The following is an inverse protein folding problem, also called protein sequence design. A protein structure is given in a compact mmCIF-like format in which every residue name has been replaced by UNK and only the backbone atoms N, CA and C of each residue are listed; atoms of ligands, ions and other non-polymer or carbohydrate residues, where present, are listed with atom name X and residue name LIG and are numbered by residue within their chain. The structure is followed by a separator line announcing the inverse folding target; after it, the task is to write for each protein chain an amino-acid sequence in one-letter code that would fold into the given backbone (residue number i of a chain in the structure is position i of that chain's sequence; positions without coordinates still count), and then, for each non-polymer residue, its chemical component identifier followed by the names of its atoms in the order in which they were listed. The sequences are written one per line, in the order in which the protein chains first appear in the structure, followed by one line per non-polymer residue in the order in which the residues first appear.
data_IF_694355568771
#
_entry.id   IF_694355568771
#
_cell.length_a   1.000
_cell.length_b   1.000
_cell.length_c   1.000
_cell.angle_alpha   90.00
_cell.angle_beta   90.00
_cell.angle_gamma   90.00
#
_symmetry.space_group_name_H-M   'P 1'
#
loop_
_entity.id
_entity.type
_entity.pdbx_description
1 polymer ?
#
# COMPACT_ATOMS: atom_id res chain seq x y z
N UNK A 1 12.50 -9.42 10.54
CA UNK A 1 12.31 -9.82 11.89
C UNK A 1 13.37 -9.69 12.85
N UNK A 2 13.72 -9.55 13.84
CA UNK A 2 14.68 -9.55 14.80
C UNK A 2 13.97 -10.31 16.09
N UNK A 3 14.93 -11.36 16.53
CA UNK A 3 15.19 -12.01 17.72
C UNK A 3 16.02 -11.82 18.69
N UNK A 4 15.80 -11.37 20.02
CA UNK A 4 16.32 -11.63 20.91
C UNK A 4 15.60 -12.62 21.84
N UNK A 5 16.56 -13.70 22.36
CA UNK A 5 16.43 -14.39 23.39
C UNK A 5 16.38 -14.13 25.06
N UNK A 6 16.51 -14.77 25.82
CA UNK A 6 16.20 -14.34 27.41
C UNK A 6 17.71 -14.21 27.90
N UNK A 7 19.14 -14.42 27.20
CA UNK A 7 19.76 -14.56 27.56
C UNK A 7 20.54 -13.57 26.50
N UNK A 8 21.56 -12.69 27.10
CA UNK A 8 21.38 -11.17 26.48
C UNK A 8 22.65 -11.44 25.36
N UNK A 9 22.69 -12.49 24.74
CA UNK A 9 23.84 -12.72 24.04
C UNK A 9 23.34 -13.21 22.44
N UNK A 10 22.22 -13.91 22.56
CA UNK A 10 21.63 -14.50 21.57
C UNK A 10 20.51 -13.34 20.39
N UNK A 11 21.69 -12.50 19.95
CA UNK A 11 20.90 -11.77 18.59
C UNK A 11 20.36 -12.06 17.13
N UNK A 12 19.20 -12.76 16.48
CA UNK A 12 19.44 -12.79 14.88
C UNK A 12 18.43 -12.06 14.51
N UNK A 13 18.83 -12.18 13.19
CA UNK A 13 17.92 -11.11 12.01
C UNK A 13 17.85 -11.54 10.58
N UNK A 14 16.45 -11.90 10.47
CA UNK A 14 15.72 -12.15 8.81
C UNK A 14 14.59 -11.30 8.12
N UNK A 15 15.31 -11.25 7.04
CA UNK A 15 14.62 -10.77 6.11
C UNK A 15 13.11 -12.01 5.25
N UNK A 16 12.29 -11.96 4.87
CA UNK A 16 11.36 -12.79 4.34
C UNK A 16 10.37 -12.22 3.53
N UNK A 17 9.88 -12.76 2.16
CA UNK A 17 9.30 -11.59 1.13
C UNK A 17 8.30 -12.74 1.12
N UNK A 18 7.07 -12.28 1.00
CA UNK A 18 5.53 -12.55 0.48
C UNK A 18 5.46 -13.44 -0.52
N UNK A 19 4.84 -14.63 -0.71
CA UNK A 19 4.17 -15.02 -2.00
C UNK A 19 3.56 -14.15 -2.99
N UNK A 20 2.85 -14.37 -3.96
CA UNK A 20 2.27 -13.69 -5.41
C UNK A 20 0.27 -13.49 -3.99
N UNK A 21 0.27 -14.21 -2.60
CA UNK A 21 -0.75 -14.50 -2.32
C UNK A 21 -0.34 -13.03 -0.73
N UNK A 22 0.59 -12.71 -0.66
CA UNK A 22 0.83 -11.79 0.28
C UNK A 22 1.08 -12.74 1.42
N UNK A 23 1.43 -13.82 1.39
CA UNK A 23 2.34 -14.35 3.13
C UNK A 23 3.20 -15.09 3.20
N UNK A 24 4.32 -14.50 4.08
CA UNK A 24 5.41 -15.30 4.07
C UNK A 24 4.91 -16.55 5.76
N UNK A 25 5.89 -17.25 5.45
CA UNK A 25 6.11 -18.42 6.57
C UNK A 25 7.92 -17.95 7.29
N UNK A 26 7.94 -18.92 8.31
CA UNK A 26 9.67 -18.75 9.00
C UNK A 26 10.06 -20.16 8.24
N UNK A 27 10.48 -20.30 6.99
CA UNK A 27 11.00 -20.84 6.35
C UNK A 27 12.10 -20.58 5.39
N UNK A 28 13.03 -21.59 4.52
CA UNK A 28 13.74 -21.39 3.49
C UNK A 28 13.31 -20.75 2.93
N UNK A 29 12.30 -20.76 2.30
CA UNK A 29 11.57 -20.54 0.85
C UNK A 29 11.23 -18.90 0.80
N UNK A 30 11.09 -18.60 1.70
CA UNK A 30 10.12 -17.22 2.01
C UNK A 30 11.64 -16.10 2.58
N UNK A 31 12.53 -16.91 3.22
CA UNK A 31 13.64 -16.45 3.29
C UNK A 31 14.69 -15.72 1.96
N UNK A 32 14.92 -14.26 2.60
CA UNK A 32 15.50 -13.52 1.18
C UNK A 32 17.09 -13.86 2.06
N UNK A 33 17.23 -13.11 3.27
CA UNK A 33 18.05 -12.87 4.06
C UNK A 33 18.53 -13.04 5.34
N UNK A 34 19.81 -12.75 6.14
CA UNK A 34 19.93 -12.75 7.45
C UNK A 34 20.31 -14.24 7.86
N UNK A 35 20.39 -14.32 9.11
CA UNK A 35 20.96 -15.57 9.83
C UNK A 35 20.83 -16.89 9.47
N UNK A 36 21.00 -18.17 10.14
CA UNK A 36 20.24 -19.17 9.80
C UNK A 36 19.31 -19.33 10.56
N UNK A 37 18.32 -20.34 10.05
CA UNK A 37 16.74 -20.54 10.70
C UNK A 37 17.26 -21.80 11.85
N UNK A 38 16.32 -21.12 13.15
CA UNK A 38 16.55 -22.53 13.77
C UNK A 38 15.81 -23.10 13.64
N UNK A 39 16.32 -24.51 13.50
CA UNK A 39 15.98 -26.05 13.09
C UNK A 39 15.81 -26.89 13.78
N UNK A 40 15.04 -28.33 14.06
CA UNK A 40 15.19 -29.26 14.26
C UNK A 40 14.73 -30.48 13.66
N UNK A 41 16.01 -30.73 12.54
CA UNK A 41 15.89 -31.57 12.07
C UNK A 41 16.08 -30.88 10.77
N UNK A 42 14.82 -31.00 9.70
CA UNK A 42 14.54 -30.40 8.57
C UNK A 42 13.60 -29.20 8.93
N UNK A 43 13.19 -29.09 10.06
CA UNK A 43 11.76 -28.34 10.33
C UNK A 43 12.16 -26.91 10.90
N UNK A 44 11.81 -25.76 10.32
CA UNK A 44 12.12 -24.36 11.12
C UNK A 44 11.56 -23.98 12.55
N UNK A 45 11.75 -23.71 13.39
CA UNK A 45 11.03 -23.49 14.63
C UNK A 45 11.38 -21.93 15.15
N UNK A 46 10.35 -21.39 15.93
CA UNK A 46 10.97 -19.66 17.01
C UNK A 46 11.21 -20.82 18.21
N UNK A 47 12.28 -20.06 18.68
CA UNK A 47 12.58 -20.22 19.98
C UNK A 47 11.54 -19.16 20.85
N UNK A 48 11.52 -19.74 22.16
CA UNK A 48 11.02 -18.50 23.16
C UNK A 48 11.98 -17.47 23.15
N UNK A 49 11.38 -16.27 23.97
CA UNK A 49 12.23 -14.99 23.07
C UNK A 49 11.70 -13.69 23.04
N UNK A 50 11.83 -12.63 22.52
CA UNK A 50 11.51 -11.58 22.19
C UNK A 50 11.43 -11.34 20.45
N UNK A 51 10.49 -10.89 20.33
CA UNK A 51 10.57 -10.60 18.55
C UNK A 51 10.12 -9.68 18.09
N UNK A 52 10.73 -8.52 17.06
CA UNK A 52 10.87 -7.30 16.67
C UNK A 52 10.30 -7.87 14.94
N UNK A 53 9.12 -7.54 14.64
CA UNK A 53 8.56 -7.86 13.10
C UNK A 53 8.41 -6.34 12.59
N UNK A 54 9.08 -6.06 11.72
CA UNK A 54 8.67 -4.58 10.81
C UNK A 54 8.77 -4.73 9.48
N UNK A 55 7.41 -4.45 8.81
CA UNK A 55 7.53 -4.43 7.24
C UNK A 55 8.52 -2.88 6.59
N UNK A 56 9.10 -3.56 6.01
CA UNK A 56 10.36 -2.95 5.43
C UNK A 56 10.52 -2.45 4.57
N UNK A 57 9.52 -3.18 3.67
CA UNK A 57 8.96 -2.85 1.80
C UNK A 57 7.82 -2.64 1.64
N UNK A 58 6.60 -1.76 0.97
CA UNK A 58 5.29 -2.24 0.76
C UNK A 58 5.45 -2.64 -0.83
N UNK A 59 4.72 -3.39 -0.97
CA UNK A 59 4.11 -3.68 -2.72
C UNK A 59 4.02 -2.05 -3.61
N UNK A 60 4.32 -2.49 -4.58
CA UNK A 60 4.21 -1.27 -5.64
C UNK A 60 2.58 -0.91 -5.52
N UNK A 61 2.66 0.25 -5.75
CA UNK A 61 1.14 1.38 -5.37
C UNK A 61 0.88 0.96 -4.19
N UNK A 62 1.15 0.75 -2.93
CA UNK A 62 1.36 0.94 -1.49
C UNK A 62 1.89 1.62 -0.55
N UNK A 63 1.89 2.24 0.34
CA UNK A 63 2.51 3.02 1.08
C UNK A 63 2.98 2.17 2.21
N UNK A 64 4.37 2.34 2.42
CA UNK A 64 5.35 1.70 3.67
C UNK A 64 5.02 2.36 4.61
N UNK A 65 4.03 1.60 5.74
CA UNK A 65 3.13 1.87 6.65
C UNK A 65 4.79 3.35 7.58
N UNK A 66 4.89 4.33 8.18
CA UNK A 66 5.50 4.76 8.95
C UNK A 66 6.28 4.08 10.32
N UNK A 67 4.74 3.57 11.07
CA UNK A 67 4.76 2.41 12.23
C UNK A 67 4.72 1.16 11.69
N UNK A 68 5.30 0.45 11.28
CA UNK A 68 4.62 -0.90 10.89
C UNK A 68 5.22 -2.23 12.33
N UNK A 69 6.61 -1.22 12.65
CA UNK A 69 7.47 -2.16 13.52
C UNK A 69 6.47 -2.68 15.18
N UNK A 70 6.11 -4.06 14.78
CA UNK A 70 5.31 -4.46 16.02
C UNK A 70 6.08 -5.38 17.32
N UNK A 71 6.19 -5.22 18.55
CA UNK A 71 6.95 -6.19 19.74
C UNK A 71 6.22 -7.06 20.12
N UNK A 72 6.71 -8.56 20.18
CA UNK A 72 5.88 -9.89 20.60
C UNK A 72 7.06 -10.61 21.21
N UNK A 73 6.57 -10.96 22.72
CA UNK A 73 6.98 -12.29 23.20
C UNK A 73 6.31 -13.52 23.22
N UNK A 74 7.09 -14.15 22.43
CA UNK A 74 7.21 -15.73 22.93
C UNK A 74 7.40 -16.31 24.48
N UNK A 75 6.74 -16.58 24.55
CA UNK A 75 7.01 -17.44 26.46
C UNK A 75 5.91 -18.99 26.63
N UNK A 76 6.17 -19.48 27.20
CA UNK A 76 5.84 -20.77 27.96
C UNK A 76 5.16 -20.56 29.42
N UNK A 77 3.56 -20.62 29.22
CA UNK A 77 3.13 -20.61 30.63
C UNK A 77 2.37 -21.94 31.39
N UNK A 78 2.63 -22.78 31.89
CA UNK A 78 2.63 -23.71 32.75
C UNK A 78 2.07 -25.04 31.42
N UNK A 79 3.02 -25.08 30.54
CA UNK A 79 3.25 -25.98 29.14
C UNK A 79 2.57 -25.21 27.88
N UNK A 80 1.17 -23.90 28.18
CA UNK A 80 1.22 -23.47 26.54
C UNK A 80 2.05 -22.01 26.28
N UNK A 81 1.91 -22.30 24.69
CA UNK A 81 3.12 -21.42 24.24
C UNK A 81 1.99 -20.08 24.16
N UNK A 82 2.75 -19.32 24.59
CA UNK A 82 1.74 -17.70 24.55
C UNK A 82 2.16 -16.74 23.81
N UNK A 83 2.18 -16.39 23.27
CA UNK A 83 2.04 -14.70 22.36
C UNK A 83 1.75 -13.78 22.70
N UNK A 84 2.44 -12.65 22.98
CA UNK A 84 1.97 -11.46 23.98
C UNK A 84 2.67 -10.06 23.13
N UNK A 85 1.46 -9.55 22.61
CA UNK A 85 2.06 -8.21 21.88
C UNK A 85 2.29 -7.24 22.82
N UNK A 86 3.80 -6.59 23.08
CA UNK A 86 4.09 -6.18 23.91
C UNK A 86 3.73 -4.53 24.35
N UNK A 87 2.86 -3.77 22.60
CA UNK A 87 2.77 -2.24 22.75
C UNK A 87 1.06 -2.28 23.15
N UNK A 88 0.25 -3.69 23.09
CA UNK A 88 -1.07 -4.05 22.88
C UNK A 88 -1.47 -4.50 24.57
N UNK A 89 -0.63 -5.54 25.20
CA UNK A 89 -0.94 -6.31 25.82
C UNK A 89 -1.74 -7.59 25.32
N UNK A 90 -1.85 -7.46 24.35
CA UNK A 90 -3.00 -8.62 24.11
C UNK A 90 -2.27 -9.71 23.98
N UNK A 91 -2.53 -11.13 24.69
CA UNK A 91 -2.32 -12.64 24.22
C UNK A 91 -2.65 -13.44 23.87
N UNK A 92 -2.36 -14.61 23.08
CA UNK A 92 -3.21 -15.15 22.09
C UNK A 92 -2.05 -16.46 22.62
N UNK A 93 -2.75 -17.56 23.16
CA UNK A 93 -2.17 -19.18 23.57
C UNK A 93 -2.32 -20.07 22.61
N UNK A 94 -1.83 -20.24 21.24
CA UNK A 94 -1.28 -20.86 20.04
C UNK A 94 0.26 -21.15 19.98
N UNK A 95 0.19 -22.34 19.17
CA UNK A 95 1.69 -23.01 18.94
C UNK A 95 1.87 -22.28 17.42
N UNK A 96 0.84 -21.35 16.66
CA UNK A 96 0.96 -20.80 15.83
C UNK A 96 0.59 -19.18 15.69
N UNK A 97 1.06 -18.43 15.49
CA UNK A 97 0.96 -16.94 15.50
C UNK A 97 0.92 -16.06 13.99
N UNK A 98 0.37 -15.54 13.72
CA UNK A 98 -0.10 -14.84 12.31
C UNK A 98 0.23 -13.57 12.37
N UNK A 99 1.50 -12.39 11.95
CA UNK A 99 1.48 -11.16 11.95
C UNK A 99 0.76 -10.52 10.77
N UNK A 100 0.22 -9.45 10.76
CA UNK A 100 -0.66 -9.05 9.91
C UNK A 100 0.08 -7.44 9.76
N UNK A 101 0.24 -7.13 8.32
CA UNK A 101 0.55 -5.23 7.80
C UNK A 101 -0.69 -4.85 7.24
N UNK A 102 -0.55 -3.88 7.06
CA UNK A 102 -2.03 -3.34 6.08
C UNK A 102 -1.60 -2.14 5.89
N UNK A 103 -1.46 -1.91 4.85
CA UNK A 103 -0.96 -1.03 3.28
C UNK A 103 -2.00 -0.18 3.11
N UNK A 104 -1.56 1.17 3.29
CA UNK A 104 -2.28 2.59 2.15
C UNK A 104 -2.51 2.40 0.89
N UNK A 105 -3.55 2.85 0.13
CA UNK A 105 -3.20 2.55 -1.94
C UNK A 105 -2.24 4.50 -1.31
N UNK A 106 -1.26 4.57 -2.36
CA UNK A 106 -1.28 5.46 -2.80
C UNK A 106 -2.39 6.24 -3.70
N UNK A 107 -2.41 7.88 -3.06
CA UNK A 107 -3.51 8.25 -3.73
C UNK A 107 -2.78 9.79 -4.09
N UNK A 108 -3.41 9.79 -5.61
CA UNK A 108 -2.25 11.32 -6.47
C UNK A 108 -4.44 12.07 -6.68
N UNK A 109 -4.17 13.06 -7.28
CA UNK A 109 -4.96 14.40 -8.24
C UNK A 109 -4.82 13.93 -9.59
N UNK A 110 -5.48 14.34 -10.44
CA UNK A 110 -5.35 14.68 -11.80
C UNK A 110 -6.00 16.18 -12.05
N UNK A 111 -5.25 16.68 -12.47
CA UNK A 111 -6.15 18.12 -13.53
C UNK A 111 -5.78 18.15 -14.78
N UNK A 112 -6.96 18.64 -15.24
CA UNK A 112 -7.08 19.12 -16.49
C UNK A 112 -7.54 20.26 -16.80
N UNK A 113 -6.65 20.85 -17.77
CA UNK A 113 -6.97 22.12 -18.36
C UNK A 113 -7.37 22.30 -19.97
N UNK A 114 -9.01 22.80 -20.28
CA UNK A 114 -9.59 22.57 -21.63
C UNK A 114 -9.55 24.12 -22.21
N UNK A 115 -8.29 24.32 -23.13
CA UNK A 115 -7.91 25.09 -23.71
C UNK A 115 -8.75 25.47 -24.92
N UNK A 116 -8.99 26.76 -25.95
CA UNK A 116 -9.75 26.79 -27.06
C UNK A 116 -8.35 27.46 -27.88
N UNK A 117 -8.08 26.69 -29.25
CA UNK A 117 -6.96 27.02 -30.23
C UNK A 117 -6.83 28.29 -31.02
N UNK A 118 -7.98 28.96 -30.17
CA UNK A 118 -8.19 30.49 -31.43
C UNK A 118 -9.17 31.10 -30.51
N UNK A 119 -9.54 32.76 -30.25
CA UNK A 119 -10.41 33.12 -29.98
C UNK A 119 -11.62 34.21 -30.80
N UNK A 120 -12.68 33.37 -30.38
CA UNK A 120 -13.80 33.65 -30.92
C UNK A 120 -14.76 34.59 -31.20
N UNK A 121 -14.37 36.19 -31.06
CA UNK A 121 -14.88 37.49 -30.22
C UNK A 121 -13.77 38.54 -31.46
N UNK A 122 -14.55 38.87 -33.15
CA UNK A 122 -14.74 39.95 -32.90
C UNK A 122 -15.42 40.45 -34.13
N UNK A 123 -16.60 40.88 -34.76
CA UNK A 123 -17.25 41.37 -35.62
C UNK A 123 -16.15 41.92 -36.63
N UNK A 124 -15.34 42.52 -36.31
CA UNK A 124 -13.97 43.69 -37.28
C UNK A 124 -12.62 42.18 -37.24
N UNK A 125 -12.42 41.23 -37.13
CA UNK A 125 -11.48 40.79 -37.32
C UNK A 125 -10.61 40.58 -37.04
N UNK A 126 -9.61 39.58 -36.46
CA UNK A 126 -8.73 38.58 -35.72
C UNK A 126 -8.20 39.13 -34.44
N UNK A 127 -9.07 39.25 -33.44
CA UNK A 127 -8.03 39.64 -32.22
C UNK A 127 -7.27 38.45 -31.93
N UNK A 128 -5.41 38.70 -31.73
CA UNK A 128 -4.55 38.33 -31.09
C UNK A 128 -4.99 38.26 -29.83
N UNK A 129 -5.73 37.75 -29.18
CA UNK A 129 -5.69 37.65 -28.11
C UNK A 129 -4.27 36.70 -27.53
N UNK A 130 -3.65 37.24 -26.80
CA UNK A 130 -2.35 36.93 -26.18
C UNK A 130 -2.06 35.14 -25.13
N UNK A 131 -3.97 34.99 -24.96
CA UNK A 131 -4.63 34.02 -23.68
C UNK A 131 -5.32 33.26 -24.56
N UNK A 132 -5.11 32.00 -25.23
CA UNK A 132 -6.02 31.08 -25.50
C UNK A 132 -6.97 30.90 -24.91
N UNK A 133 -8.62 30.96 -24.86
CA UNK A 133 -9.62 31.09 -24.20
C UNK A 133 -10.05 29.82 -23.41
N UNK A 134 -9.75 30.10 -21.96
CA UNK A 134 -10.38 28.89 -21.44
C UNK A 134 -11.97 28.39 -21.60
N UNK A 135 -11.96 27.01 -21.73
CA UNK A 135 -13.16 26.44 -22.36
C UNK A 135 -14.39 25.72 -21.12
N UNK A 136 -15.01 25.90 -20.28
CA UNK A 136 -16.47 25.65 -19.44
C UNK A 136 -16.91 24.91 -20.29
N UNK A 137 -17.55 24.05 -19.55
CA UNK A 137 -19.00 22.68 -19.74
C UNK A 137 -18.23 21.49 -20.44
N UNK A 138 -16.75 20.93 -20.50
CA UNK A 138 -16.18 20.32 -21.27
C UNK A 138 -16.60 18.93 -20.25
N UNK A 139 -16.76 17.63 -20.87
CA UNK A 139 -17.22 16.79 -20.37
C UNK A 139 -15.98 15.59 -20.26
N UNK A 140 -15.17 15.43 -19.09
CA UNK A 140 -14.28 14.56 -19.25
C UNK A 140 -14.20 13.31 -18.21
N UNK A 141 -15.05 11.91 -19.41
CA UNK A 141 -15.46 10.49 -18.56
C UNK A 141 -13.31 10.26 -18.34
N UNK A 142 -13.07 9.67 -17.65
CA UNK A 142 -11.79 9.10 -16.58
C UNK A 142 -11.85 7.47 -16.41
N UNK A 143 -11.53 6.64 -17.01
CA UNK A 143 -11.71 5.22 -17.39
C UNK A 143 -10.64 4.65 -16.39
N UNK A 144 -10.86 3.16 -15.71
CA UNK A 144 -9.85 2.45 -15.18
C UNK A 144 -8.92 1.79 -16.70
N UNK A 145 -8.12 2.01 -16.61
CA UNK A 145 -6.89 1.15 -17.46
C UNK A 145 -6.20 0.43 -16.66
N UNK A 146 -5.91 0.18 -15.50
CA UNK A 146 -5.36 -0.93 -14.84
C UNK A 146 -5.71 -2.08 -15.10
N UNK A 147 -4.90 -2.98 -14.98
CA UNK A 147 -5.15 -4.82 -15.16
C UNK A 147 -6.21 -5.04 -13.93
N UNK A 148 -6.15 -4.55 -13.20
CA UNK A 148 -6.94 -5.13 -11.76
C UNK A 148 -8.21 -3.98 -11.56
N UNK A 149 -9.02 -4.22 -10.75
CA UNK A 149 -10.44 -3.55 -10.10
C UNK A 149 -9.44 -2.18 -9.22
N UNK A 150 -9.90 -1.10 -8.97
CA UNK A 150 -9.29 -0.20 -8.13
C UNK A 150 -10.61 0.36 -7.71
N UNK A 151 -10.22 0.98 -6.02
CA UNK A 151 -11.26 1.13 -5.10
C UNK A 151 -11.51 2.89 -5.24
N UNK A 152 -12.61 3.38 -5.38
CA UNK A 152 -12.43 4.62 -5.61
C UNK A 152 -13.82 4.96 -4.86
N UNK A 153 -14.14 6.09 -4.14
CA UNK A 153 -15.05 6.77 -3.66
C UNK A 153 -15.96 5.29 -3.06
N UNK A 154 -16.10 4.32 -2.10
CA UNK A 154 -16.54 3.67 -2.00
C UNK A 154 -16.80 2.16 -2.57
N UNK A 155 -16.11 2.49 -4.02
CA UNK A 155 -16.72 1.28 -4.98
C UNK A 155 -15.53 0.61 -5.65
N UNK A 156 -15.78 -0.46 -5.99
CA UNK A 156 -14.10 -0.96 -6.56
C UNK A 156 -14.97 -0.56 -8.12
N UNK A 157 -13.96 -0.45 -8.61
CA UNK A 157 -13.84 -0.49 -10.31
C UNK A 157 -13.36 -1.06 -11.29
N UNK A 158 -14.20 -1.97 -12.22
CA UNK A 158 -13.22 -2.61 -12.88
C UNK A 158 -12.48 -2.30 -14.22
N UNK A 159 -11.72 -3.16 -14.29
CA UNK A 159 -11.02 -2.38 -15.77
C UNK A 159 -11.67 -2.28 -16.72
N UNK A 160 -11.11 -1.45 -17.46
CA UNK A 160 -12.07 -0.63 -18.61
C UNK A 160 -13.72 0.22 -18.22
N UNK A 161 -14.21 0.04 -17.16
CA UNK A 161 -15.02 0.82 -16.35
C UNK A 161 -14.71 2.49 -15.95
N UNK A 162 -15.76 2.97 -16.45
CA UNK A 162 -15.88 4.62 -15.93
C UNK A 162 -15.45 4.89 -14.39
N UNK A 163 -14.74 5.67 -14.02
CA UNK A 163 -14.28 5.91 -12.29
C UNK A 163 -14.99 7.44 -12.24
N UNK A 164 -15.33 8.00 -13.06
CA UNK A 164 -16.07 9.31 -12.91
C UNK A 164 -16.33 10.14 -14.12
N UNK A 165 -16.76 10.96 -13.78
CA UNK A 165 -16.89 12.18 -14.99
C UNK A 165 -16.92 13.81 -14.81
N UNK A 166 -16.10 14.20 -14.99
CA UNK A 166 -15.69 15.67 -14.65
C UNK A 166 -16.39 16.96 -15.63
N UNK A 167 -16.76 18.06 -15.21
CA UNK A 167 -16.70 19.15 -15.94
C UNK A 167 -15.79 20.16 -15.85
N UNK A 168 -15.75 20.48 -16.85
CA UNK A 168 -14.45 21.87 -16.80
C UNK A 168 -15.00 23.67 -16.43
N UNK A 169 -14.96 24.06 -15.46
CA UNK A 169 -15.20 25.23 -15.02
C UNK A 169 -14.95 26.25 -15.57
N UNK A 170 -15.92 27.44 -15.04
CA UNK A 170 -15.04 29.33 -16.32
C UNK A 170 -13.51 29.54 -16.49
N UNK A 171 -12.77 28.58 -15.66
CA UNK A 171 -11.44 28.66 -15.71
C UNK A 171 -10.80 27.52 -16.78
N UNK A 172 -11.66 26.98 -17.80
CA UNK A 172 -11.83 25.88 -18.20
C UNK A 172 -10.65 24.30 -17.45
N UNK A 173 -10.78 24.78 -16.57
CA UNK A 173 -10.40 23.65 -15.63
C UNK A 173 -11.17 22.49 -15.06
N UNK A 174 -10.67 21.44 -14.70
CA UNK A 174 -11.63 20.06 -14.18
C UNK A 174 -10.71 19.29 -13.25
N UNK A 175 -11.00 19.01 -12.16
CA UNK A 175 -10.16 18.04 -11.11
C UNK A 175 -10.62 16.75 -10.46
N UNK A 176 -9.95 15.40 -10.54
CA UNK A 176 -10.33 14.96 -9.70
C UNK A 176 -9.39 14.43 -8.51
N UNK A 177 -9.68 13.93 -7.19
CA UNK A 177 -9.03 13.94 -5.88
C UNK A 177 -9.26 12.66 -5.62
N UNK A 178 -7.77 11.90 -5.01
CA UNK A 178 -7.91 10.50 -4.53
C UNK A 178 -8.02 9.50 -5.39
N UNK A 179 -7.62 9.81 -6.69
CA UNK A 179 -7.02 8.53 -7.44
C UNK A 179 -6.73 7.39 -6.52
N UNK A 180 -6.71 6.55 -6.97
CA UNK A 180 -5.73 5.37 -6.32
C UNK A 180 -4.86 5.47 -7.26
N UNK A 181 -3.44 4.30 -7.06
CA UNK A 181 -2.49 4.67 -7.97
C UNK A 181 -2.97 3.37 -8.90
N UNK A 182 -3.14 3.51 -10.41
CA UNK A 182 -3.33 2.75 -10.87
C UNK A 182 -3.17 3.47 -11.99
N UNK A 183 -3.64 2.98 -13.81
CA UNK A 183 -3.96 3.56 -15.01
C UNK A 183 -4.95 4.18 -15.48
N UNK A 184 -4.73 5.37 -16.04
CA UNK A 184 -6.74 5.85 -16.56
C UNK A 184 -5.83 6.02 -17.96
N UNK A 185 -7.62 6.37 -18.62
CA UNK A 185 -7.72 6.74 -20.09
C UNK A 185 -8.54 7.86 -19.54
#
# INVERSE_FOLDING_TARGET
MTYSGSAETTLRTWVFSTDEQGFASFDADHKVSGDDLFTLGEKPWLPLGYYQIEEIQAPEGYKLPEHSLQTWKLSNQDGNLIWTNLSSGKENSSSKHSFTFKDEVIRGNLKVKKIGHTSLSSPDGYSEAEEMPSLKGAKIELTNSSAQPIFYQGKWVAPHEVVTTVETDESGEAAVKDLPFGSYS
#
